data_IF_460438870565
#
_entry.id   IF_460438870565
#
_cell.length_a   1.000
_cell.length_b   1.000
_cell.length_c   1.000
_cell.angle_alpha   90.00
_cell.angle_beta   90.00
_cell.angle_gamma   90.00
#
_symmetry.space_group_name_H-M   'P 1'
#
loop_
_entity.id
_entity.type
_entity.pdbx_description
1 polymer ?
#
# COMPACT_ATOMS: atom_id res chain seq x y z
N UNK A 1 -7.96 -5.18 -0.25
CA UNK A 1 -7.59 -5.91 -2.01
C UNK A 1 -8.58 -5.78 -3.06
N UNK A 2 -8.38 -5.71 -4.27
CA UNK A 2 -9.00 -4.69 -5.17
C UNK A 2 -8.65 -5.74 -6.82
N UNK A 3 -9.47 -6.57 -6.48
CA UNK A 3 -9.42 -7.66 -8.21
C UNK A 3 -9.98 -6.64 -9.44
N UNK A 4 -9.12 -6.85 -10.62
CA UNK A 4 -9.22 -6.35 -11.87
C UNK A 4 -8.68 -4.83 -11.92
N UNK A 5 -9.34 -4.46 -13.03
CA UNK A 5 -8.53 -3.50 -13.71
C UNK A 5 -8.54 -2.11 -12.86
N UNK A 6 -9.31 -2.33 -11.90
CA UNK A 6 -9.54 -0.74 -10.85
C UNK A 6 -8.91 -1.02 -9.31
N UNK A 7 -7.92 -2.09 -9.29
CA UNK A 7 -7.09 -1.90 -8.35
C UNK A 7 -5.67 -1.13 -7.95
N UNK A 8 -5.97 -0.47 -6.50
CA UNK A 8 -5.14 0.35 -6.28
C UNK A 8 -4.75 -0.06 -4.93
N UNK A 9 -3.10 0.74 -4.74
CA UNK A 9 -2.10 0.79 -3.93
C UNK A 9 -2.29 1.69 -3.28
N UNK A 10 -2.16 1.88 -1.45
CA UNK A 10 -1.34 3.00 -1.40
C UNK A 10 -0.26 2.73 -0.10
N UNK A 11 0.50 3.99 -0.22
CA UNK A 11 1.81 4.31 0.65
C UNK A 11 1.35 5.35 1.88
N UNK A 12 1.84 5.21 2.64
CA UNK A 12 1.77 5.98 4.07
C UNK A 12 3.14 6.35 4.52
N UNK A 13 3.34 7.09 5.19
CA UNK A 13 4.72 7.69 5.25
C UNK A 13 4.39 8.57 6.67
N UNK A 14 5.40 7.48 7.64
CA UNK A 14 5.92 8.47 8.92
C UNK A 14 7.31 8.68 9.05
N UNK A 15 7.58 10.04 9.88
CA UNK A 15 8.42 10.39 10.26
C UNK A 15 8.71 11.00 11.86
N UNK A 16 9.75 11.06 12.30
CA UNK A 16 9.48 10.39 13.88
C UNK A 16 8.34 10.09 14.63
N UNK A 17 7.95 9.13 14.31
CA UNK A 17 6.88 7.99 14.86
C UNK A 17 5.81 9.32 14.51
N UNK A 18 5.28 9.71 13.30
CA UNK A 18 3.99 10.85 13.42
C UNK A 18 4.03 10.81 11.82
N UNK A 19 2.50 10.80 11.49
CA UNK A 19 2.03 10.67 9.69
C UNK A 19 2.78 12.06 9.05
N UNK A 20 3.16 11.91 7.99
CA UNK A 20 3.78 12.80 7.16
C UNK A 20 2.80 12.97 5.76
N UNK A 21 1.45 13.11 6.01
CA UNK A 21 0.27 12.78 4.70
C UNK A 21 0.24 13.76 3.69
N UNK A 22 1.27 15.02 3.62
CA UNK A 22 1.51 15.12 2.35
C UNK A 22 2.46 14.36 1.41
N UNK A 23 3.20 13.14 1.85
CA UNK A 23 4.33 12.46 1.15
C UNK A 23 3.65 10.83 0.70
N UNK A 24 1.58 10.72 1.43
CA UNK A 24 1.37 9.77 1.11
C UNK A 24 0.61 9.68 -0.27
N UNK A 25 0.81 8.87 -1.14
CA UNK A 25 0.28 8.46 -2.55
C UNK A 25 -0.21 7.00 -2.61
N UNK A 26 -1.19 7.26 -3.49
CA UNK A 26 -1.94 6.12 -4.13
C UNK A 26 -1.48 6.13 -5.65
N UNK A 27 -1.46 4.63 -5.74
CA UNK A 27 -1.13 4.51 -6.88
C UNK A 27 -2.31 3.41 -7.80
N UNK A 28 -2.53 4.02 -9.08
CA UNK A 28 -3.66 3.03 -10.28
C UNK A 28 -2.56 1.80 -10.40
N UNK A 29 -3.10 0.26 -10.81
CA UNK A 29 -1.84 -0.33 -10.69
C UNK A 29 -2.64 -0.69 -12.84
N UNK A 30 -1.33 -0.44 -13.30
CA UNK A 30 -1.20 -0.53 -14.70
C UNK A 30 -1.05 -1.63 -15.46
N UNK A 31 0.05 -2.22 -15.13
CA UNK A 31 0.57 -3.09 -16.21
C UNK A 31 0.65 -4.95 -15.55
N UNK A 32 -0.58 -4.83 -14.09
CA UNK A 32 -0.77 -6.34 -13.75
C UNK A 32 -2.56 -6.77 -14.27
N UNK A 33 -2.22 -7.63 -15.25
CA UNK A 33 -3.68 -7.98 -15.41
C UNK A 33 -4.11 -9.12 -14.42
N UNK A 34 -5.64 -8.86 -13.90
CA UNK A 34 -6.17 -9.56 -13.01
C UNK A 34 -5.63 -9.31 -11.33
N UNK A 35 -6.58 -9.90 -10.61
CA UNK A 35 -5.99 -10.45 -9.13
C UNK A 35 -4.44 -11.26 -8.91
N UNK A 36 -3.34 -10.46 -8.73
CA UNK A 36 -1.85 -10.63 -8.25
C UNK A 36 -1.29 -9.48 -7.67
N UNK A 37 -1.54 -9.74 -6.45
CA UNK A 37 -0.97 -8.96 -5.05
C UNK A 37 0.14 -8.50 -5.33
N UNK A 38 1.20 -9.73 -5.61
CA UNK A 38 3.15 -9.45 -5.50
C UNK A 38 2.67 -9.04 -6.53
N UNK A 39 2.71 -8.97 -7.96
CA UNK A 39 2.65 -8.16 -9.01
C UNK A 39 2.09 -6.76 -9.14
N UNK A 40 1.53 -6.91 -8.09
CA UNK A 40 0.87 -5.37 -8.10
C UNK A 40 1.73 -4.24 -7.07
N UNK A 41 1.94 -5.50 -6.10
CA UNK A 41 3.31 -4.68 -4.79
C UNK A 41 4.67 -3.96 -5.47
N UNK A 42 4.80 -5.13 -6.80
CA UNK A 42 6.33 -4.95 -7.76
C UNK A 42 5.93 -3.74 -8.51
N UNK A 43 5.26 -3.70 -9.11
CA UNK A 43 5.09 -2.45 -9.84
C UNK A 43 4.78 -0.83 -9.03
N UNK A 44 4.16 -0.57 -7.81
CA UNK A 44 3.68 0.16 -6.72
C UNK A 44 5.49 0.49 -6.45
N UNK A 45 6.17 -0.28 -5.80
CA UNK A 45 7.29 -0.18 -5.18
C UNK A 45 8.28 0.13 -6.15
N UNK A 46 8.22 -0.14 -7.77
CA UNK A 46 9.55 0.15 -8.60
C UNK A 46 8.78 1.41 -8.91
N UNK A 47 7.66 1.84 -9.14
CA UNK A 47 7.67 3.29 -9.30
C UNK A 47 7.57 3.97 -8.69
N UNK A 48 7.17 4.09 -7.12
CA UNK A 48 7.57 4.81 -5.90
C UNK A 48 9.21 4.87 -6.26
N UNK A 49 9.84 3.92 -6.12
CA UNK A 49 11.51 4.24 -5.44
C UNK A 49 12.31 4.44 -6.93
N UNK A 50 12.04 4.21 -8.25
CA UNK A 50 12.24 4.89 -9.12
C UNK A 50 12.01 6.28 -8.95
N UNK A 51 10.92 6.74 -8.77
CA UNK A 51 10.76 8.24 -8.76
C UNK A 51 11.93 8.96 -8.03
N UNK A 52 11.34 8.51 -6.70
CA UNK A 52 12.35 9.17 -5.44
C UNK A 52 13.89 9.25 -6.15
N UNK A 53 14.51 8.01 -6.46
CA UNK A 53 15.48 7.94 -7.16
C UNK A 53 16.19 9.25 -7.85
N UNK A 54 15.10 9.00 -8.88
CA UNK A 54 14.82 10.21 -9.95
C UNK A 54 15.41 11.65 -9.55
N UNK A 55 14.41 12.04 -8.33
CA UNK A 55 14.09 13.22 -7.77
C UNK A 55 15.17 13.62 -6.96
N UNK A 56 16.25 12.68 -6.62
CA UNK A 56 17.19 12.96 -5.27
C UNK A 56 16.83 13.00 -4.28
N UNK A 57 15.03 12.29 -4.18
CA UNK A 57 14.37 12.53 -2.33
C UNK A 57 15.29 11.23 -1.86
N UNK A 58 15.44 11.90 -0.10
CA UNK A 58 15.69 11.04 0.79
C UNK A 58 14.91 9.58 0.84
N UNK A 59 15.80 8.41 0.78
CA UNK A 59 15.13 7.35 1.36
C UNK A 59 14.50 7.07 1.77
N UNK A 60 13.54 5.91 2.36
CA UNK A 60 13.38 5.46 3.88
C UNK A 60 13.82 4.80 4.71
N UNK A 61 14.43 4.97 6.07
CA UNK A 61 15.00 4.58 6.78
C UNK A 61 14.70 2.64 6.72
N UNK A 62 12.98 2.55 6.90
CA UNK A 62 12.45 1.21 6.78
C UNK A 62 11.46 1.09 6.01
N UNK A 63 11.17 0.29 5.20
CA UNK A 63 9.87 -0.38 4.21
C UNK A 63 9.01 -1.50 5.22
N UNK A 64 7.57 -0.93 5.83
CA UNK A 64 7.18 -2.06 6.23
C UNK A 64 6.05 -2.65 5.09
N UNK A 65 6.14 -3.76 5.24
CA UNK A 65 4.60 -4.21 4.60
C UNK A 65 3.55 -4.45 5.13
N UNK A 66 2.43 -4.69 5.10
CA UNK A 66 1.35 -5.06 5.68
C UNK A 66 1.02 -6.53 5.33
N UNK A 67 1.88 -7.52 5.39
CA UNK A 67 1.84 -8.83 5.21
C UNK A 67 3.33 -8.96 5.79
N UNK A 68 3.61 -11.24 4.97
CA UNK A 68 4.33 -11.16 5.53
C UNK A 68 5.64 -11.60 4.74
N UNK A 69 6.18 -12.85 4.79
CA UNK A 69 7.49 -12.74 3.91
C UNK A 69 7.22 -12.41 2.81
N UNK A 70 6.64 -13.51 1.79
CA UNK A 70 5.97 -13.12 0.53
C UNK A 70 6.11 -11.56 0.38
N UNK A 71 5.25 -10.79 0.34
CA UNK A 71 5.62 -9.21 0.65
C UNK A 71 6.81 -8.96 0.42
N UNK A 72 7.45 -9.40 1.67
CA UNK A 72 9.18 -8.62 2.19
C UNK A 72 9.77 -9.04 0.94
N UNK A 73 9.95 -10.11 0.58
CA UNK A 73 10.58 -10.91 -0.83
C UNK A 73 10.69 -9.61 -1.61
N UNK A 74 9.06 -9.88 -2.10
CA UNK A 74 8.68 -9.02 -3.52
C UNK A 74 9.46 -7.79 -2.95
N UNK A 75 9.32 -6.81 -2.03
CA UNK A 75 9.78 -5.70 -1.80
C UNK A 75 11.35 -5.59 -1.82
N UNK A 76 11.65 -6.53 -1.12
CA UNK A 76 13.23 -6.46 -1.31
C UNK A 76 13.97 -6.95 -2.21
N UNK A 77 13.46 -7.82 -3.47
CA UNK A 77 14.13 -8.20 -4.73
C UNK A 77 13.99 -6.75 -5.40
N UNK A 78 12.46 -5.93 -5.23
CA UNK A 78 12.84 -4.87 -5.87
C UNK A 78 14.07 -3.41 -5.80
N UNK A 79 13.62 -3.38 -4.48
CA UNK A 79 14.65 -1.71 -3.87
C UNK A 79 15.72 -2.33 -3.74
N UNK A 80 16.31 -3.54 -3.39
CA UNK A 80 17.73 -4.16 -2.93
C UNK A 80 18.32 -4.75 -4.06
N UNK A 81 17.28 -5.87 -4.30
CA UNK A 81 18.18 -6.42 -5.71
C UNK A 81 17.98 -5.68 -7.05
N UNK A 82 17.07 -5.29 -7.50
CA UNK A 82 17.09 -4.48 -9.18
C UNK A 82 17.70 -3.35 -8.70
N UNK A 83 17.44 -2.60 -7.81
CA UNK A 83 17.91 -1.01 -7.59
C UNK A 83 18.71 -1.26 -6.90
N UNK A 84 19.23 -1.91 -5.70
CA UNK A 84 20.42 -1.88 -4.75
C UNK A 84 20.32 -0.71 -4.29
N UNK A 85 19.19 -0.28 -3.71
CA UNK A 85 19.34 0.98 -2.59
C UNK A 85 19.54 0.56 -1.01
N UNK A 86 19.71 -0.53 -0.78
CA UNK A 86 20.24 -0.99 0.30
C UNK A 86 19.00 -0.35 1.55
N UNK A 87 17.65 -0.83 1.38
CA UNK A 87 16.69 -0.79 2.48
C UNK A 87 16.27 -1.35 3.30
N UNK A 88 16.03 -1.00 4.52
CA UNK A 88 15.48 -2.66 5.57
C UNK A 88 13.96 -2.53 5.15
N UNK A 89 13.78 -3.92 5.32
CA UNK A 89 12.06 -4.59 5.07
C UNK A 89 12.12 -4.84 6.25
N UNK A 90 10.62 -4.84 6.75
CA UNK A 90 9.95 -5.39 7.44
C UNK A 90 8.20 -5.84 6.93
N UNK A 91 7.94 -6.89 8.04
CA UNK A 91 6.47 -7.30 7.47
C UNK A 91 6.08 -7.68 8.80
N UNK A 92 4.29 -7.51 8.58
CA UNK A 92 3.88 -7.55 9.96
C UNK A 92 2.90 -8.93 9.34
N UNK A 93 3.15 -9.85 10.20
CA UNK A 93 2.64 -11.43 9.93
C UNK A 93 0.89 -11.00 11.05
N UNK A 94 0.49 -12.04 10.12
CA UNK A 94 -1.29 -12.05 10.64
C UNK A 94 -1.09 -13.66 11.65
N UNK A 95 -1.64 -13.57 12.72
CA UNK A 95 -1.98 -15.13 13.19
C UNK A 95 -3.65 -15.57 12.44
N UNK A 96 -3.47 -16.84 12.61
CA UNK A 96 -4.91 -17.82 12.48
C UNK A 96 -6.34 -17.24 12.33
N UNK A 97 -6.38 -16.16 13.44
CA UNK A 97 -7.32 -15.05 13.65
C UNK A 97 -7.38 -14.26 12.75
N UNK A 98 -6.37 -13.89 11.81
CA UNK A 98 -6.24 -13.10 11.40
C UNK A 98 -6.14 -11.24 12.27
N UNK A 99 -5.28 -11.46 13.39
CA UNK A 99 -4.65 -10.58 14.20
C UNK A 99 -3.26 -10.41 13.51
N UNK A 100 -2.42 -9.28 13.51
CA UNK A 100 -1.15 -9.17 13.98
C UNK A 100 -0.70 -9.35 15.04
N UNK A 101 0.27 -10.38 14.97
CA UNK A 101 0.86 -11.01 16.10
C UNK A 101 2.31 -11.50 16.12
N UNK A 102 3.22 -10.99 14.93
CA UNK A 102 4.26 -11.32 14.35
C UNK A 102 5.29 -9.85 13.91
N UNK A 103 5.84 -9.64 14.12
CA UNK A 103 7.01 -8.75 12.86
C UNK A 103 8.08 -9.41 12.37
N UNK A 104 8.45 -9.22 11.38
CA UNK A 104 9.48 -10.38 10.20
C UNK A 104 10.41 -9.63 10.14
N UNK A 105 11.84 -9.63 9.86
CA UNK A 105 12.24 -8.64 9.76
C UNK A 105 13.94 -9.51 9.37
N UNK A 106 14.66 -8.64 8.66
CA UNK A 106 16.31 -9.04 8.21
C UNK A 106 16.15 -10.59 7.01
N UNK A 107 17.19 -10.66 6.76
CA UNK A 107 18.12 -11.46 6.00
C UNK A 107 19.40 -12.77 6.67
N UNK A 108 18.91 -13.50 7.02
CA UNK A 108 17.39 -14.22 7.16
C UNK A 108 16.82 -14.06 7.91
N UNK A 109 15.21 -14.44 7.55
CA UNK A 109 14.15 -13.28 8.25
C UNK A 109 14.21 -14.02 9.73
N UNK A 110 13.91 -12.97 10.73
CA UNK A 110 14.06 -13.65 11.83
C UNK A 110 12.53 -12.97 12.54
N UNK A 111 11.74 -14.08 13.51
CA UNK A 111 10.52 -13.94 13.72
C UNK A 111 10.19 -13.13 15.10
N UNK A 112 9.96 -11.94 15.23
CA UNK A 112 9.56 -11.54 16.37
C UNK A 112 7.88 -11.69 17.27
N UNK A 113 7.87 -12.34 18.20
CA UNK A 113 6.70 -12.02 18.74
C UNK A 113 6.11 -11.16 19.25
N UNK A 114 4.69 -10.35 19.28
CA UNK A 114 4.86 -8.83 19.53
C UNK A 114 3.91 -9.16 20.75
N UNK A 115 4.40 -8.53 21.89
CA UNK A 115 3.21 -7.92 23.20
C UNK A 115 2.76 -7.15 22.75
N UNK A 116 1.21 -7.25 23.06
CA UNK A 116 -0.40 -6.75 22.82
C UNK A 116 -0.37 -5.34 23.90
N UNK A 117 0.97 -5.15 24.92
CA UNK A 117 1.25 -4.14 25.69
C UNK A 117 2.41 -3.71 25.57
N UNK A 118 3.38 -4.04 24.69
CA UNK A 118 4.78 -3.09 24.36
C UNK A 118 4.35 -1.80 23.80
N UNK A 119 5.51 -1.17 23.92
CA UNK A 119 5.23 0.30 22.85
C UNK A 119 5.71 -0.31 21.32
N UNK A 120 6.07 -1.22 21.07
CA UNK A 120 6.65 -1.18 19.70
C UNK A 120 5.20 -2.05 18.97
N UNK A 121 4.06 -2.73 19.26
CA UNK A 121 3.22 -3.55 19.61
C UNK A 121 2.15 -1.84 19.40
N UNK A 122 2.51 -1.35 20.40
CA UNK A 122 1.25 0.45 19.85
C UNK A 122 1.38 1.06 19.04
N UNK A 123 2.72 1.00 18.46
CA UNK A 123 3.28 1.69 17.38
C UNK A 123 3.54 1.22 15.91
N UNK A 124 3.29 -0.22 15.97
CA UNK A 124 2.99 -0.59 14.44
C UNK A 124 1.43 -0.40 14.48
N UNK A 125 0.61 -1.32 15.18
CA UNK A 125 -0.77 -0.97 15.21
C UNK A 125 -1.42 0.20 15.15
N UNK A 126 -0.58 1.47 15.32
CA UNK A 126 -0.75 3.02 14.76
C UNK A 126 -0.33 3.05 13.21
N UNK A 127 0.65 2.27 12.81
CA UNK A 127 0.74 2.43 11.14
C UNK A 127 0.25 1.54 10.59
N UNK A 128 -0.45 0.54 10.86
CA UNK A 128 -1.38 -0.34 10.46
C UNK A 128 -2.73 0.06 10.22
N UNK A 129 -3.24 0.76 11.29
CA UNK A 129 -4.85 1.68 11.40
C UNK A 129 -4.67 2.65 10.26
N UNK A 130 -3.21 3.05 10.27
CA UNK A 130 -2.91 4.58 9.03
C UNK A 130 -3.75 4.07 7.70
N UNK A 131 -2.77 2.96 7.38
CA UNK A 131 -2.42 1.75 6.02
C UNK A 131 -3.88 1.76 5.87
N UNK A 132 -4.60 0.95 6.77
CA UNK A 132 -6.06 0.59 6.72
C UNK A 132 -7.08 1.93 6.37
N UNK A 133 -6.97 2.95 7.21
CA UNK A 133 -7.47 4.69 7.05
C UNK A 133 -7.46 4.74 5.78
N UNK A 134 -6.36 4.76 5.31
CA UNK A 134 -5.93 5.62 4.09
C UNK A 134 -6.83 4.70 2.95
N UNK A 135 -6.25 3.13 3.18
CA UNK A 135 -7.11 2.58 2.28
C UNK A 135 -8.76 2.69 2.03
N UNK A 136 -9.41 2.80 3.00
CA UNK A 136 -10.98 2.92 3.04
C UNK A 136 -11.11 4.07 2.17
N UNK A 137 -10.04 5.20 2.37
CA UNK A 137 -10.52 6.90 1.69
C UNK A 137 -10.85 6.12 0.37
N UNK A 138 -9.78 6.08 -0.46
CA UNK A 138 -9.98 5.92 -1.98
C UNK A 138 -11.04 4.60 -2.44
N UNK A 139 -11.00 3.61 -1.65
CA UNK A 139 -12.09 2.79 -2.12
C UNK A 139 -13.51 3.56 -2.10
N UNK A 140 -13.47 4.13 -0.95
CA UNK A 140 -15.10 5.05 -0.70
C UNK A 140 -15.49 6.03 -2.13
N UNK A 141 -13.88 6.87 -2.30
CA UNK A 141 -13.92 7.55 -3.64
C UNK A 141 -14.79 6.66 -4.92
N UNK A 142 -14.13 5.57 -5.17
CA UNK A 142 -14.73 4.98 -6.57
C UNK A 142 -15.87 4.41 -5.87
N UNK A 143 -16.46 4.24 -4.87
CA UNK A 143 -17.75 3.81 -4.62
C UNK A 143 -19.34 4.76 -5.10
N UNK A 144 -18.27 6.06 -4.59
CA UNK A 144 -18.86 7.48 -4.60
C UNK A 144 -19.12 7.72 -6.08
N UNK A 145 -18.12 7.78 -7.00
CA UNK A 145 -17.98 7.66 -8.84
C UNK A 145 -18.64 7.15 -9.18
N UNK A 146 -18.93 5.59 -8.75
CA UNK A 146 -19.72 4.66 -9.35
C UNK A 146 -20.84 4.79 -9.23
N UNK A 147 -21.42 5.26 -7.78
CA UNK A 147 -22.93 5.56 -7.77
C UNK A 147 -23.12 6.88 -8.34
N UNK A 148 -22.52 7.66 -8.71
CA UNK A 148 -22.66 8.77 -9.36
C UNK A 148 -22.80 8.68 -10.58
N UNK A 149 -22.14 7.78 -11.02
CA UNK A 149 -22.05 7.67 -13.12
C UNK A 149 -23.53 6.98 -13.06
N UNK A 150 -24.03 6.10 -12.10
CA UNK A 150 -25.48 5.01 -12.39
C UNK A 150 -26.29 6.33 -12.40
N UNK A 151 -26.17 6.85 -11.60
CA UNK A 151 -27.34 7.98 -11.20
C UNK A 151 -27.83 8.55 -12.74
N UNK A 152 -26.42 9.29 -12.90
CA UNK A 152 -26.34 10.15 -14.13
C UNK A 152 -26.64 9.13 -15.29
N UNK A 153 -26.44 7.97 -15.30
CA UNK A 153 -27.27 6.89 -16.84
C UNK A 153 -28.54 6.79 -16.19
N UNK A 154 -29.43 6.80 -15.60
CA UNK A 154 -30.54 7.08 -15.47
C UNK A 154 -31.18 8.23 -15.63
N UNK A 155 -30.64 9.58 -15.77
CA UNK A 155 -31.20 10.74 -16.18
C UNK A 155 -31.67 10.55 -17.34
N UNK A 156 -32.98 10.94 -17.56
CA UNK A 156 -33.76 11.65 -19.45
C UNK A 156 -32.55 11.97 -19.81
N UNK A 157 -32.14 12.08 -20.83
CA UNK A 157 -31.34 13.20 -21.87
C UNK A 157 -29.86 13.24 -21.44
N UNK A 158 -29.29 12.35 -20.50
CA UNK A 158 -27.81 12.30 -20.30
C UNK A 158 -27.46 11.49 -20.99
N UNK A 159 -26.24 11.57 -22.11
CA UNK A 159 -25.68 10.78 -22.96
C UNK A 159 -24.20 10.44 -22.20
N UNK A 160 -23.58 9.00 -22.91
CA UNK A 160 -22.04 9.16 -22.12
C UNK A 160 -21.57 9.95 -22.12
N UNK A 161 -21.19 11.27 -23.17
CA UNK A 161 -20.22 11.95 -23.41
C UNK A 161 -20.73 13.20 -22.52
N UNK A 162 -21.82 13.44 -21.95
CA UNK A 162 -21.87 14.32 -21.23
C UNK A 162 -21.85 13.99 -19.95
N UNK A 163 -22.20 12.73 -19.40
CA UNK A 163 -21.90 11.77 -18.30
C UNK A 163 -20.81 12.34 -18.34
N UNK A 164 -19.47 11.85 -19.01
CA UNK A 164 -18.28 12.39 -18.89
C UNK A 164 -17.55 13.68 -18.84
N UNK A 165 -18.36 14.85 -19.37
CA UNK A 165 -18.02 16.20 -18.70
C UNK A 165 -18.19 16.35 -17.75
N UNK A 166 -19.43 15.93 -17.02
CA UNK A 166 -19.34 15.84 -15.12
C UNK A 166 -18.39 15.34 -14.36
#
# INVERSE_FOLDING_TARGET
NISGSDAVAGCVVFKGMRPAKKEYRKYNIKTVVGPDDYASMQEVVRRRYQRMTDEHQPLPDLIITDGGKGQMDVVSAVVNGEMGLNIAVAGLAKDDRHRTNELLYGDPICTVALDVKSELFHALTRIQDEVHRYAITFHRDKRSKHALHSQLDDIRGIGPKTREAL
#
